data_IF_075521851894
#
_entry.id   IF_075521851894
#
_cell.length_a   1.000
_cell.length_b   1.000
_cell.length_c   1.000
_cell.angle_alpha   90.00
_cell.angle_beta   90.00
_cell.angle_gamma   90.00
#
_symmetry.space_group_name_H-M   'P 1'
#
loop_
_entity.id
_entity.type
_entity.pdbx_description
1 polymer ?
#
# COMPACT_ATOMS: atom_id res chain seq x y z
N UNK A 1 -60.23 -31.65 -16.13
CA UNK A 1 -59.47 -31.45 -15.02
C UNK A 1 -57.65 -30.99 -15.41
N UNK A 2 -56.96 -29.89 -15.49
CA UNK A 2 -55.82 -29.98 -15.91
C UNK A 2 -55.42 -29.16 -14.27
N UNK A 3 -54.37 -29.57 -13.38
CA UNK A 3 -53.69 -29.28 -12.77
C UNK A 3 -52.22 -28.32 -13.44
N UNK A 4 -52.33 -26.82 -12.80
CA UNK A 4 -50.59 -26.59 -13.35
C UNK A 4 -50.63 -26.12 -12.10
N UNK A 5 -49.20 -26.78 -12.20
CA UNK A 5 -47.93 -26.67 -11.09
C UNK A 5 -46.96 -25.54 -11.31
N UNK A 6 -46.77 -24.98 -10.79
CA UNK A 6 -46.46 -23.02 -10.73
C UNK A 6 -45.06 -23.70 -10.23
N UNK A 7 -43.98 -23.70 -10.13
CA UNK A 7 -42.66 -23.59 -10.38
C UNK A 7 -42.22 -22.55 -9.54
N UNK A 8 -42.08 -22.46 -8.21
CA UNK A 8 -40.97 -21.34 -8.08
C UNK A 8 -39.51 -21.18 -7.75
N UNK A 9 -39.28 -21.18 -8.96
CA UNK A 9 -37.75 -20.88 -9.03
C UNK A 9 -37.13 -19.59 -7.94
N UNK A 10 -36.68 -20.16 -6.72
CA UNK A 10 -35.89 -19.27 -5.49
C UNK A 10 -34.56 -18.40 -6.44
N UNK A 11 -35.06 -17.55 -6.85
CA UNK A 11 -33.59 -16.41 -7.28
C UNK A 11 -32.52 -16.32 -6.53
N UNK A 12 -31.39 -16.46 -6.07
CA UNK A 12 -30.53 -15.93 -5.49
C UNK A 12 -30.58 -14.34 -4.67
N UNK A 13 -30.84 -14.44 -3.23
CA UNK A 13 -30.93 -13.11 -2.97
C UNK A 13 -29.83 -12.31 -3.28
N UNK A 14 -29.86 -11.42 -3.87
CA UNK A 14 -28.87 -10.59 -4.25
C UNK A 14 -28.03 -10.00 -2.59
N UNK A 15 -26.52 -10.32 -2.31
CA UNK A 15 -26.90 -9.85 -1.03
C UNK A 15 -26.58 -8.11 -0.51
N UNK A 16 -27.04 -7.84 -0.47
CA UNK A 16 -27.11 -5.78 0.00
C UNK A 16 -25.44 -5.45 0.32
N UNK A 17 -25.07 -4.48 -0.12
CA UNK A 17 -23.50 -4.16 0.25
C UNK A 17 -23.63 -3.08 0.97
N UNK A 18 -22.87 -3.55 2.66
CA UNK A 18 -23.13 -2.78 3.54
C UNK A 18 -22.54 -1.44 3.60
N UNK A 19 -22.17 -0.99 2.69
CA UNK A 19 -21.14 0.57 2.56
C UNK A 19 -21.70 0.90 1.87
N UNK A 20 -23.12 0.75 1.22
CA UNK A 20 -23.55 1.54 0.13
C UNK A 20 -24.22 3.62 0.55
N UNK A 21 -24.38 3.87 1.89
CA UNK A 21 -24.50 5.17 2.32
C UNK A 21 -23.02 5.59 2.35
N UNK A 22 -22.23 5.05 3.03
CA UNK A 22 -20.48 5.52 2.72
C UNK A 22 -20.31 6.36 1.58
N UNK A 23 -20.51 4.71 0.52
CA UNK A 23 -20.22 5.38 -0.78
C UNK A 23 -20.81 6.47 -1.59
N UNK A 24 -22.29 6.17 -1.59
CA UNK A 24 -23.09 7.20 -2.02
C UNK A 24 -22.49 8.75 -1.35
N UNK A 25 -22.05 8.60 0.11
CA UNK A 25 -21.86 10.12 0.43
C UNK A 25 -20.46 10.43 -0.33
N UNK A 26 -19.41 9.69 -0.42
CA UNK A 26 -18.31 9.87 -1.05
C UNK A 26 -18.17 10.20 -2.38
N UNK A 27 -19.39 10.04 -3.08
CA UNK A 27 -19.69 10.41 -4.68
C UNK A 27 -20.14 11.86 -4.47
N UNK A 28 -21.11 12.16 -3.53
CA UNK A 28 -22.05 13.90 -2.90
C UNK A 28 -20.64 14.37 -2.82
N UNK A 29 -19.64 14.36 -1.85
CA UNK A 29 -18.61 14.88 -1.29
C UNK A 29 -17.67 15.61 -2.59
N UNK A 30 -17.71 14.16 -3.59
CA UNK A 30 -16.63 14.93 -4.89
C UNK A 30 -17.83 16.01 -5.92
N UNK A 31 -18.59 16.09 -5.29
CA UNK A 31 -19.35 17.15 -6.28
C UNK A 31 -20.71 17.01 -6.95
N UNK A 32 -20.63 15.66 -7.53
CA UNK A 32 -21.80 14.42 -7.97
C UNK A 32 -22.85 14.82 -7.19
N UNK A 33 -24.22 14.92 -8.16
CA UNK A 33 -25.39 14.98 -7.87
C UNK A 33 -25.74 13.80 -7.86
N UNK A 34 -27.09 13.77 -6.68
CA UNK A 34 -28.11 12.50 -6.87
C UNK A 34 -28.37 11.84 -8.53
N UNK A 35 -28.63 12.90 -8.95
CA UNK A 35 -29.32 12.17 -10.48
C UNK A 35 -28.10 11.81 -11.25
N UNK A 36 -26.59 12.05 -11.33
CA UNK A 36 -25.64 11.64 -12.05
C UNK A 36 -25.26 10.38 -10.99
N UNK A 37 -25.59 10.30 -9.65
CA UNK A 37 -25.43 8.99 -9.10
C UNK A 37 -26.55 7.45 -9.64
N UNK A 38 -27.62 8.22 -9.71
CA UNK A 38 -28.86 7.51 -10.44
C UNK A 38 -28.46 6.81 -11.59
N UNK A 39 -28.32 8.15 -12.72
CA UNK A 39 -27.87 7.28 -14.37
C UNK A 39 -26.32 6.18 -13.89
N UNK A 40 -25.78 6.57 -12.95
CA UNK A 40 -24.48 5.81 -13.34
C UNK A 40 -24.77 4.49 -13.17
N UNK A 41 -25.56 4.61 -11.64
CA UNK A 41 -25.80 2.94 -11.11
C UNK A 41 -27.04 2.37 -12.07
N UNK A 42 -27.80 3.24 -12.66
CA UNK A 42 -28.72 2.53 -13.77
C UNK A 42 -29.72 2.59 -12.72
N UNK A 43 -30.37 3.48 -11.70
CA UNK A 43 -31.26 3.25 -10.59
C UNK A 43 -32.14 4.52 -10.69
N UNK A 44 -32.77 4.92 -10.35
CA UNK A 44 -33.53 6.29 -9.84
C UNK A 44 -33.48 6.61 -8.83
N UNK A 45 -33.43 8.50 -8.57
CA UNK A 45 -32.90 9.11 -8.19
C UNK A 45 -33.76 8.60 -6.74
N UNK A 46 -34.78 8.90 -6.56
CA UNK A 46 -35.48 8.49 -5.14
C UNK A 46 -34.52 7.04 -4.32
N UNK A 47 -34.38 6.17 -5.31
CA UNK A 47 -33.11 4.89 -4.62
C UNK A 47 -32.04 5.51 -4.21
N UNK A 48 -31.10 6.73 -4.57
CA UNK A 48 -30.32 6.72 -4.60
C UNK A 48 -30.48 7.94 -3.07
N UNK A 49 -31.43 8.60 -2.75
CA UNK A 49 -32.16 9.26 -1.55
C UNK A 49 -32.21 8.33 -0.48
N UNK A 50 -32.58 7.45 -0.84
CA UNK A 50 -32.91 6.29 0.54
C UNK A 50 -31.41 5.76 0.62
N UNK A 51 -30.59 5.48 -0.43
CA UNK A 51 -29.55 4.93 0.12
C UNK A 51 -28.24 6.15 0.77
N UNK A 52 -28.60 6.95 0.52
CA UNK A 52 -27.44 8.63 0.76
C UNK A 52 -28.31 8.60 2.69
N UNK A 53 -29.43 8.32 2.88
CA UNK A 53 -30.21 8.54 4.23
C UNK A 53 -29.88 7.44 4.75
N UNK A 54 -29.71 6.16 4.19
CA UNK A 54 -29.25 4.82 4.82
C UNK A 54 -30.68 3.99 5.11
N UNK A 55 -31.62 4.19 4.36
CA UNK A 55 -32.67 3.30 4.81
C UNK A 55 -33.00 2.33 3.69
N UNK A 56 -31.78 2.28 2.23
CA UNK A 56 -32.03 1.10 1.88
C UNK A 56 -30.45 0.50 1.46
N UNK A 57 -30.18 -0.63 1.55
CA UNK A 57 -28.88 -0.55 0.37
C UNK A 57 -29.01 -1.21 -0.54
N UNK A 58 -27.54 -0.76 -1.79
CA UNK A 58 -28.01 -1.16 -2.99
C UNK A 58 -27.03 -2.49 -3.15
N UNK A 59 -27.27 -3.74 -4.20
CA UNK A 59 -26.54 -4.41 -4.15
C UNK A 59 -25.22 -3.95 -4.66
N UNK A 60 -24.47 -4.83 -4.73
CA UNK A 60 -22.80 -4.36 -5.15
C UNK A 60 -23.02 -4.85 -6.58
N UNK A 61 -23.49 -5.35 -7.12
CA UNK A 61 -23.33 -5.05 -9.13
C UNK A 61 -24.48 -3.49 -9.17
N UNK A 62 -25.51 -3.24 -8.37
CA UNK A 62 -25.88 -1.66 -8.80
C UNK A 62 -24.67 -0.84 -8.32
N UNK A 63 -24.11 -0.92 -7.26
CA UNK A 63 -23.14 -0.40 -6.68
C UNK A 63 -21.15 0.05 -7.84
N UNK A 64 -21.14 -1.34 -8.26
CA UNK A 64 -20.21 -1.21 -9.15
C UNK A 64 -19.40 -0.53 -10.04
N UNK A 65 -20.24 0.84 -10.51
CA UNK A 65 -20.08 1.92 -11.51
C UNK A 65 -19.47 2.83 -10.24
N UNK A 66 -20.01 2.93 -8.67
CA UNK A 66 -19.30 3.98 -7.89
C UNK A 66 -17.82 3.10 -6.96
N UNK A 67 -17.90 1.75 -7.02
CA UNK A 67 -17.18 1.23 -6.25
C UNK A 67 -15.69 0.99 -6.94
N UNK A 68 -15.83 1.22 -8.28
CA UNK A 68 -14.35 1.14 -9.10
C UNK A 68 -14.21 2.83 -8.78
N UNK A 69 -14.50 3.59 -9.00
CA UNK A 69 -14.37 4.92 -8.70
C UNK A 69 -13.96 5.12 -7.21
N UNK A 70 -14.76 4.96 -5.89
CA UNK A 70 -14.39 5.46 -5.04
C UNK A 70 -14.67 4.22 -3.90
N UNK A 71 -14.73 3.13 -4.20
CA UNK A 71 -14.47 2.05 -3.77
C UNK A 71 -12.96 1.70 -2.98
N UNK A 72 -11.75 2.36 -3.02
CA UNK A 72 -10.72 2.86 -2.51
C UNK A 72 -10.92 3.96 -1.47
N UNK A 73 -11.55 4.15 -1.60
CA UNK A 73 -11.66 5.58 -0.37
C UNK A 73 -12.72 4.57 0.53
N UNK A 74 -13.33 4.38 0.45
CA UNK A 74 -14.37 3.39 0.98
C UNK A 74 -13.81 2.36 2.27
N UNK A 75 -12.61 1.87 1.43
CA UNK A 75 -11.64 0.63 3.05
C UNK A 75 -11.25 2.24 3.36
N UNK A 76 -11.53 2.33 5.03
CA UNK A 76 -11.05 3.46 5.87
C UNK A 76 -9.75 4.08 5.54
N UNK A 77 -9.58 5.46 5.42
CA UNK A 77 -8.42 5.98 4.84
C UNK A 77 -7.07 5.82 5.82
N UNK A 78 -6.69 4.70 5.86
CA UNK A 78 -5.64 4.30 6.78
C UNK A 78 -4.05 4.81 6.17
N UNK A 79 -4.03 5.80 6.75
CA UNK A 79 -2.47 6.41 6.78
C UNK A 79 -1.54 5.53 7.46
N UNK A 80 -0.46 5.77 7.27
CA UNK A 80 0.62 5.41 8.61
C UNK A 80 1.48 6.76 8.11
N UNK A 81 1.93 6.35 9.41
CA UNK A 81 3.31 7.74 9.43
C UNK A 81 4.65 7.01 9.63
N UNK A 82 5.70 7.50 8.82
CA UNK A 82 6.81 7.47 8.38
C UNK A 82 7.34 8.56 8.94
N UNK A 83 8.45 8.33 9.70
CA UNK A 83 9.64 9.52 10.07
C UNK A 83 10.90 9.66 9.45
N UNK A 84 10.97 10.63 8.75
CA UNK A 84 12.90 10.99 8.67
C UNK A 84 13.52 12.27 8.76
N UNK A 85 14.46 12.97 7.87
CA UNK A 85 15.13 13.82 7.46
C UNK A 85 14.32 14.55 6.62
N UNK A 86 14.38 16.29 6.48
CA UNK A 86 14.24 17.20 5.40
C UNK A 86 15.32 17.54 4.49
N UNK A 87 15.64 17.05 3.42
CA UNK A 87 16.92 17.35 2.41
C UNK A 87 17.21 18.70 3.02
N UNK A 88 16.29 20.06 2.97
CA UNK A 88 17.18 20.95 2.95
C UNK A 88 17.19 21.51 4.42
N UNK A 89 16.46 21.42 5.72
CA UNK A 89 16.87 21.78 6.65
C UNK A 89 17.34 20.82 7.54
N UNK A 90 17.49 19.58 7.08
CA UNK A 90 18.31 18.77 8.01
C UNK A 90 17.64 18.12 9.19
N UNK A 91 16.34 18.84 9.46
CA UNK A 91 15.58 18.51 10.36
C UNK A 91 14.45 17.44 10.46
N UNK A 92 14.52 16.24 11.75
CA UNK A 92 13.09 15.33 11.75
C UNK A 92 11.76 15.62 11.55
N UNK A 93 11.37 15.02 10.63
CA UNK A 93 10.19 15.46 10.23
C UNK A 93 9.18 14.14 9.80
N UNK A 94 7.74 14.10 9.78
CA UNK A 94 7.02 13.00 10.03
C UNK A 94 5.92 12.87 8.55
N UNK A 95 6.32 11.87 8.15
CA UNK A 95 5.67 12.11 6.92
C UNK A 95 4.34 11.25 6.74
N UNK A 96 3.03 12.05 6.53
CA UNK A 96 1.71 10.98 6.61
C UNK A 96 1.39 10.28 5.20
N UNK A 97 1.64 9.13 5.11
CA UNK A 97 0.76 8.49 3.99
C UNK A 97 -0.05 7.69 3.81
N UNK A 98 -1.11 7.84 2.73
CA UNK A 98 -2.56 7.55 2.82
C UNK A 98 -2.52 6.24 1.66
N UNK A 99 -3.31 5.65 1.72
CA UNK A 99 -3.47 4.32 1.10
C UNK A 99 -2.95 2.94 1.96
N UNK A 100 -3.33 1.70 1.26
CA UNK A 100 -3.20 0.33 1.87
C UNK A 100 -1.89 0.16 1.10
N UNK A 101 -1.02 -0.57 2.20
CA UNK A 101 -0.27 -1.16 2.32
C UNK A 101 -0.17 -2.56 1.28
N UNK A 102 0.61 -2.75 -0.19
CA UNK A 102 0.20 -3.19 -0.48
C UNK A 102 1.60 -4.80 -1.02
N UNK A 103 2.69 -3.65 -0.63
CA UNK A 103 3.74 -4.54 -0.68
C UNK A 103 4.80 -4.35 0.41
N UNK A 104 5.61 -4.78 1.10
CA UNK A 104 6.82 -4.60 2.20
C UNK A 104 8.03 -5.47 2.28
N UNK A 105 9.10 -5.60 1.85
CA UNK A 105 10.28 -6.06 1.39
C UNK A 105 11.30 -5.82 2.50
N UNK A 106 12.27 -6.01 3.48
CA UNK A 106 13.05 -5.89 3.88
C UNK A 106 14.81 -6.54 2.84
N UNK A 107 15.47 -5.88 2.98
CA UNK A 107 16.56 -6.90 2.63
C UNK A 107 17.79 -6.56 3.62
N UNK A 108 18.57 -7.25 3.70
CA UNK A 108 19.40 -7.89 4.45
C UNK A 108 20.73 -8.05 4.49
N UNK A 109 21.64 -7.55 4.39
CA UNK A 109 23.40 -7.67 5.05
C UNK A 109 23.69 -8.76 5.52
N UNK A 110 24.21 -9.50 4.93
CA UNK A 110 24.80 -10.49 5.21
C UNK A 110 26.67 -10.15 5.51
N UNK A 111 26.92 -10.62 6.71
CA UNK A 111 28.58 -10.54 6.75
C UNK A 111 28.69 -12.06 6.89
N UNK A 112 29.73 -12.11 6.09
CA UNK A 112 30.82 -13.51 6.42
C UNK A 112 32.37 -12.84 6.79
N UNK A 113 32.18 -14.09 7.66
CA UNK A 113 33.93 -13.68 8.22
C UNK A 113 34.73 -14.16 7.03
N UNK A 114 35.77 -13.89 6.60
CA UNK A 114 36.97 -14.04 5.73
C UNK A 114 38.01 -15.04 6.53
N UNK A 115 37.70 -15.42 7.85
CA UNK A 115 38.85 -15.97 8.58
C UNK A 115 38.56 -16.91 9.18
N UNK A 116 37.55 -17.89 8.53
CA UNK A 116 37.37 -19.26 8.44
C UNK A 116 37.37 -19.91 6.96
N UNK A 117 38.18 -21.05 6.79
CA UNK A 117 38.02 -22.11 5.83
C UNK A 117 36.74 -22.42 5.22
N UNK A 118 34.90 -22.54 6.32
CA UNK A 118 33.91 -22.30 6.40
C UNK A 118 33.30 -20.93 6.38
N UNK A 119 33.15 -20.30 4.93
CA UNK A 119 32.20 -19.10 4.74
C UNK A 119 31.20 -19.53 5.49
N UNK A 120 31.04 -19.26 6.56
CA UNK A 120 29.39 -19.60 7.65
C UNK A 120 29.14 -18.06 7.77
N UNK A 121 27.77 -17.54 7.64
CA UNK A 121 27.03 -16.68 7.50
C UNK A 121 27.06 -16.01 8.70
N UNK A 122 27.67 -14.78 9.42
CA UNK A 122 27.91 -14.61 10.96
C UNK A 122 26.24 -13.69 11.62
N UNK A 123 26.39 -12.64 10.70
CA UNK A 123 24.88 -11.65 11.15
C UNK A 123 24.50 -11.69 9.63
N UNK A 124 22.81 -11.64 9.80
CA UNK A 124 21.90 -10.85 9.20
C UNK A 124 21.31 -9.55 9.32
N UNK A 125 21.95 -8.43 9.07
CA UNK A 125 21.23 -7.49 9.40
C UNK A 125 20.07 -6.30 8.76
N UNK A 126 19.35 -6.00 9.16
CA UNK A 126 18.32 -5.72 7.94
C UNK A 126 18.82 -4.08 7.04
N UNK A 127 18.89 -3.91 6.74
CA UNK A 127 20.14 -2.96 5.78
C UNK A 127 18.85 -2.00 4.75
N UNK A 128 17.95 -2.31 4.08
CA UNK A 128 16.80 -1.49 3.56
C UNK A 128 15.40 -2.42 4.05
N UNK A 129 14.33 -1.36 4.08
CA UNK A 129 13.17 -1.54 3.30
C UNK A 129 12.10 -1.14 2.92
N UNK A 130 11.36 -1.59 1.60
CA UNK A 130 10.79 -1.04 0.88
C UNK A 130 9.09 -1.37 1.11
N UNK A 131 8.59 -0.40 0.53
CA UNK A 131 6.79 0.04 1.44
C UNK A 131 6.10 0.72 0.09
N UNK A 132 5.37 -0.36 -0.20
CA UNK A 132 4.03 0.79 -1.33
C UNK A 132 2.88 0.61 -0.65
N UNK A 133 2.33 1.91 -1.05
CA UNK A 133 1.23 2.20 -0.86
C UNK A 133 0.10 1.91 -1.87
N UNK A 134 -0.50 1.46 -2.25
CA UNK A 134 -1.97 1.71 -3.26
C UNK A 134 -2.52 2.88 -2.44
N UNK A 135 -2.53 4.40 -2.99
CA UNK A 135 -3.33 5.06 -2.80
C UNK A 135 -4.79 5.36 -3.81
N UNK A 136 -5.38 4.00 -4.40
CA UNK A 136 -6.47 4.50 -5.62
C UNK A 136 -6.09 4.94 -6.68
N UNK A 137 -6.62 4.70 -7.88
CA UNK A 137 -6.91 5.12 -9.14
C UNK A 137 -5.52 5.03 -9.74
N UNK A 138 -5.01 3.92 -9.28
CA UNK A 138 -3.91 3.08 -10.18
C UNK A 138 -2.71 3.86 -9.41
N UNK A 139 -2.84 4.77 -8.45
CA UNK A 139 -1.56 5.52 -8.34
C UNK A 139 -1.06 4.61 -6.79
N UNK A 140 0.42 4.78 -6.83
CA UNK A 140 1.06 4.08 -5.77
C UNK A 140 2.26 5.43 -4.96
N UNK A 141 2.92 4.82 -4.18
CA UNK A 141 3.60 5.82 -3.50
C UNK A 141 4.50 4.68 -3.00
N UNK A 142 5.61 5.08 -2.95
CA UNK A 142 6.85 4.09 -2.18
C UNK A 142 7.55 5.15 -1.37
N UNK A 143 7.68 4.02 -0.15
CA UNK A 143 8.48 4.31 0.96
C UNK A 143 9.53 3.46 0.76
N UNK A 144 10.72 4.11 0.28
CA UNK A 144 12.33 3.51 1.07
C UNK A 144 12.40 4.16 2.53
N UNK A 145 13.30 2.55 2.84
CA UNK A 145 13.76 2.98 4.52
C UNK A 145 14.98 2.34 4.68
N UNK A 146 15.59 3.06 6.17
CA UNK A 146 17.19 2.62 5.81
C UNK A 146 17.41 2.65 7.01
N UNK A 147 18.17 1.97 7.96
CA UNK A 147 18.62 2.02 9.17
C UNK A 147 19.62 3.72 9.37
N UNK A 148 18.94 4.17 10.24
CA UNK A 148 19.34 4.96 11.31
C UNK A 148 20.97 4.90 11.60
N UNK A 149 21.27 5.69 11.05
CA UNK A 149 23.38 5.36 11.61
C UNK A 149 23.27 6.90 12.34
N UNK A 150 24.73 6.80 13.52
CA UNK A 150 25.02 8.04 13.73
C UNK A 150 26.11 7.71 13.93
N UNK A 151 27.05 8.86 14.02
CA UNK A 151 28.56 9.10 14.20
C UNK A 151 28.98 8.70 15.36
N UNK A 152 29.30 7.74 15.96
CA UNK A 152 30.18 7.74 16.85
C UNK A 152 31.53 8.57 17.52
N UNK A 153 31.47 9.68 18.36
CA UNK A 153 32.78 10.41 17.93
C UNK A 153 33.65 10.34 18.43
N UNK A 154 33.58 8.88 19.32
CA UNK A 154 35.29 8.49 20.39
C UNK A 154 35.36 7.64 19.60
N UNK A 155 34.71 7.11 18.72
CA UNK A 155 35.36 5.76 17.75
C UNK A 155 35.42 6.36 16.25
N UNK A 156 35.18 7.22 16.27
CA UNK A 156 35.22 8.17 15.10
C UNK A 156 34.69 6.90 13.86
N UNK A 157 33.96 6.75 13.86
CA UNK A 157 32.90 5.40 13.30
C UNK A 157 31.25 5.70 13.41
N UNK A 158 30.85 5.51 11.51
CA UNK A 158 28.96 5.33 11.72
C UNK A 158 28.74 3.91 12.80
N UNK A 159 27.79 3.98 13.80
CA UNK A 159 27.09 3.29 14.14
C UNK A 159 25.09 2.86 14.06
N UNK A 160 24.85 1.73 14.24
CA UNK A 160 23.61 1.85 13.99
C UNK A 160 22.63 2.26 15.16
N UNK A 161 21.88 3.01 15.13
CA UNK A 161 21.02 3.50 16.03
C UNK A 161 19.69 2.10 16.36
N UNK A 162 19.87 1.56 17.55
CA UNK A 162 19.35 0.12 18.13
C UNK A 162 18.37 1.16 19.04
N UNK A 163 17.07 0.71 18.48
CA UNK A 163 15.72 0.74 19.86
C UNK A 163 15.38 -0.33 19.89
N UNK A 164 14.39 -0.34 21.26
CA UNK A 164 13.61 -1.16 21.37
C UNK A 164 12.23 -1.52 20.43
N UNK A 165 12.20 -0.25 20.02
CA UNK A 165 10.69 -0.19 18.64
C UNK A 165 11.64 0.06 17.28
N UNK A 166 10.89 -1.36 17.01
CA UNK A 166 11.60 -1.84 15.49
C UNK A 166 10.83 -0.31 14.31
N UNK A 167 9.47 0.49 14.58
CA UNK A 167 9.81 1.70 14.00
C UNK A 167 10.75 2.71 13.77
N UNK A 168 11.54 2.90 15.05
CA UNK A 168 12.12 3.79 15.25
C UNK A 168 13.67 3.97 14.45
N UNK A 169 13.97 2.51 14.26
CA UNK A 169 15.44 2.92 13.75
C UNK A 169 15.52 2.74 12.18
N UNK A 170 13.94 3.55 12.12
CA UNK A 170 14.03 3.20 10.13
C UNK A 170 13.74 4.55 9.76
N UNK A 171 14.61 5.50 8.93
CA UNK A 171 14.81 6.56 8.50
C UNK A 171 13.97 6.52 6.85
N UNK A 172 12.72 6.82 6.47
CA UNK A 172 12.06 6.99 5.57
C UNK A 172 12.32 7.77 4.76
N UNK A 173 12.70 8.11 3.08
CA UNK A 173 12.55 8.74 2.14
C UNK A 173 11.45 8.59 1.49
N UNK A 174 10.12 9.40 1.08
CA UNK A 174 9.16 8.88 0.06
C UNK A 174 9.27 9.71 -0.81
N UNK A 175 8.66 9.00 -2.08
CA UNK A 175 8.39 9.38 -3.19
C UNK A 175 7.22 10.26 -3.33
N UNK A 176 6.91 11.05 -4.35
CA UNK A 176 5.64 11.38 -4.99
C UNK A 176 4.61 10.34 -5.62
N UNK A 177 3.62 10.20 -5.62
CA UNK A 177 2.70 9.34 -6.43
C UNK A 177 3.24 9.20 -7.88
N UNK A 178 3.26 7.80 -8.35
CA UNK A 178 3.93 6.98 -9.61
C UNK A 178 2.70 6.48 -9.69
N UNK A 179 2.58 6.32 -10.86
CA UNK A 179 1.68 4.83 -12.12
C UNK A 179 2.44 3.57 -11.24
N UNK A 180 1.90 2.12 -12.11
CA UNK A 180 2.74 0.59 -11.60
C UNK A 180 3.63 0.86 -12.85
N UNK A 181 3.95 1.41 -13.86
CA UNK A 181 5.02 1.83 -14.75
C UNK A 181 6.05 1.85 -13.62
N UNK A 182 5.95 3.84 -13.53
CA UNK A 182 6.65 4.43 -13.09
C UNK A 182 7.38 3.80 -11.38
N UNK A 183 6.34 2.96 -11.18
CA UNK A 183 7.15 2.21 -9.74
C UNK A 183 7.96 1.20 -9.74
N UNK A 184 7.55 0.25 -10.86
CA UNK A 184 8.46 -0.61 -10.91
C UNK A 184 9.66 -0.25 -11.41
N UNK A 185 9.93 0.82 -12.51
CA UNK A 185 11.20 1.63 -12.70
C UNK A 185 11.71 1.99 -11.44
N UNK A 186 11.38 2.72 -10.67
CA UNK A 186 11.89 3.17 -9.23
C UNK A 186 12.49 2.27 -8.49
N UNK A 187 11.61 1.12 -8.40
CA UNK A 187 11.94 -0.05 -7.46
C UNK A 187 13.25 -0.52 -8.01
N UNK A 188 12.97 -0.78 -9.33
CA UNK A 188 14.57 -1.64 -10.16
C UNK A 188 15.69 -0.62 -9.89
N UNK A 189 15.38 0.60 -9.82
CA UNK A 189 16.32 1.91 -9.82
C UNK A 189 17.22 1.79 -8.54
N UNK A 190 16.02 1.44 -7.64
CA UNK A 190 16.68 2.03 -6.29
C UNK A 190 17.15 0.33 -5.49
N UNK A 191 16.72 -0.55 -6.36
CA UNK A 191 17.37 -1.85 -5.79
C UNK A 191 18.69 -1.80 -6.76
N UNK A 192 18.93 -1.82 -7.75
CA UNK A 192 20.15 -2.01 -8.28
C UNK A 192 20.61 -0.52 -8.30
N UNK A 193 20.48 0.98 -7.56
CA UNK A 193 21.83 1.12 -6.88
C UNK A 193 21.98 1.04 -6.05
N UNK A 194 21.24 0.56 -5.07
CA UNK A 194 21.29 0.47 -3.68
C UNK A 194 22.19 -1.22 -3.28
N UNK A 195 21.31 -2.08 -3.88
CA UNK A 195 21.69 -3.05 -3.10
C UNK A 195 22.86 -3.95 -4.05
N UNK A 196 22.81 -3.95 -5.03
CA UNK A 196 23.64 -4.96 -6.42
C UNK A 196 24.49 -4.26 -6.90
N UNK A 197 25.60 -2.81 -6.55
CA UNK A 197 25.99 -2.64 -6.42
C UNK A 197 27.60 -2.85 -5.69
N UNK A 198 26.90 -3.61 -4.16
CA UNK A 198 27.90 -3.69 -3.15
C UNK A 198 28.00 -5.49 -3.26
N UNK A 199 27.01 -5.92 -3.87
CA UNK A 199 26.97 -7.52 -3.89
C UNK A 199 27.05 -8.81 -5.09
N UNK A 200 27.23 -8.08 -6.33
CA UNK A 200 27.64 -8.51 -7.27
C UNK A 200 29.26 -8.81 -7.94
N UNK A 201 30.04 -9.40 -7.17
CA UNK A 201 31.01 -9.70 -7.67
C UNK A 201 30.14 -11.33 -8.75
N UNK A 202 29.96 -10.92 -10.44
CA UNK A 202 29.00 -11.48 -11.07
C UNK A 202 29.25 -13.00 -11.16
N UNK A 203 29.92 -13.72 -10.61
CA UNK A 203 30.97 -14.99 -11.00
C UNK A 203 29.96 -15.99 -9.66
N UNK A 204 28.92 -15.68 -9.08
CA UNK A 204 28.26 -16.69 -8.08
C UNK A 204 26.78 -16.75 -8.43
N UNK A 205 26.50 -16.68 -9.68
CA UNK A 205 25.28 -16.55 -10.00
C UNK A 205 24.62 -18.06 -10.10
N UNK A 206 25.00 -19.28 -9.85
CA UNK A 206 24.55 -20.84 -10.30
C UNK A 206 23.83 -20.61 -8.68
N UNK A 207 24.10 -19.92 -6.99
CA UNK A 207 23.13 -20.69 -6.21
C UNK A 207 22.28 -20.07 -5.56
N UNK A 208 21.27 -19.01 -6.26
CA UNK A 208 20.10 -18.59 -6.04
C UNK A 208 18.90 -18.89 -6.96
N UNK A 209 18.69 -20.13 -7.20
CA UNK A 209 17.32 -20.79 -7.99
C UNK A 209 16.98 -21.44 -5.97
N UNK A 210 16.07 -20.92 -5.64
CA UNK A 210 14.70 -21.40 -4.67
C UNK A 210 13.93 -20.40 -4.37
#
# INVERSE_FOLDING_TARGET
>A
MKESNENHVNKPKRKPFKWTRELVKLALHEGWTQKEIADKCRTQQSIVSAWSKGEKQGTEQQLKPLLEIFGYKLRRNTFKVYWGFDSETKEKVFYKVEGTVIFSQVFYKFQRNNSCSSKKIISKTPEYKIIVHHQGNSLFRLVFQQRAMYKNEQLNRYEEFNSTVDDAVWVSEITKPSTSMQLIELIETVVIKNIWKDRLDISDRETLLF
#
